data_IF_434170511535
#
_entry.id   IF_434170511535
#
_cell.length_a   1.000
_cell.length_b   1.000
_cell.length_c   1.000
_cell.angle_alpha   90.00
_cell.angle_beta   90.00
_cell.angle_gamma   90.00
#
_symmetry.space_group_name_H-M   'P 1'
#
loop_
_entity.id
_entity.type
_entity.pdbx_description
1 polymer ?
#
# COMPACT_ATOMS: atom_id res chain seq x y z
N UNK A 1 3.71 -8.71 -5.49
CA UNK A 1 4.35 -7.85 -5.40
C UNK A 1 5.47 -8.17 -3.51
N UNK A 2 5.25 -8.68 -2.67
CA UNK A 2 5.44 -9.11 -1.44
C UNK A 2 7.18 -9.81 -2.01
N UNK A 3 7.13 -10.68 -2.48
CA UNK A 3 8.50 -11.68 -2.76
C UNK A 3 9.69 -10.72 -3.63
N UNK A 4 9.16 -9.70 -4.70
CA UNK A 4 10.42 -8.50 -5.23
C UNK A 4 10.48 -7.21 -4.39
N UNK A 5 10.07 -7.62 -2.81
CA UNK A 5 9.74 -6.50 -2.20
C UNK A 5 11.09 -6.76 -0.81
N UNK A 6 10.70 -7.91 -0.29
CA UNK A 6 11.36 -8.60 0.36
C UNK A 6 12.79 -8.52 0.59
N UNK A 7 13.96 -8.70 -0.62
CA UNK A 7 15.48 -8.87 -0.64
C UNK A 7 15.53 -7.27 -0.45
N UNK A 8 14.85 -6.36 -0.37
CA UNK A 8 15.20 -4.78 -0.24
C UNK A 8 14.57 -4.20 0.76
N UNK A 9 14.22 -4.95 1.59
CA UNK A 9 13.14 -4.13 2.72
C UNK A 9 14.00 -4.98 4.44
N UNK A 10 14.13 -3.95 5.29
CA UNK A 10 14.71 -4.81 6.19
C UNK A 10 12.91 -5.15 7.08
N UNK A 11 12.29 -5.01 7.00
CA UNK A 11 10.98 -5.59 6.94
C UNK A 11 10.02 -5.12 6.31
N UNK A 12 9.16 -6.49 5.85
CA UNK A 12 7.35 -6.42 4.91
C UNK A 12 6.78 -6.97 5.93
N UNK A 13 5.29 -5.99 5.76
CA UNK A 13 4.57 -6.47 6.52
C UNK A 13 3.28 -6.90 5.62
N UNK A 14 2.60 -7.40 4.89
CA UNK A 14 1.99 -8.14 4.26
C UNK A 14 0.02 -7.94 5.37
N UNK A 15 -0.71 -7.76 4.15
CA UNK A 15 -2.05 -7.39 5.08
C UNK A 15 -2.55 -7.75 3.82
N UNK A 16 -3.58 -9.03 4.10
CA UNK A 16 -4.86 -9.70 3.17
C UNK A 16 -5.60 -10.27 4.03
N UNK A 17 -7.13 -9.98 3.34
CA UNK A 17 -8.39 -9.90 4.03
C UNK A 17 -8.63 -11.45 3.51
N UNK A 18 -8.22 -12.20 2.56
CA UNK A 18 -8.72 -13.11 2.16
C UNK A 18 -7.93 -14.47 2.66
N UNK A 19 -8.22 -15.49 3.33
CA UNK A 19 -7.53 -16.53 3.63
C UNK A 19 -6.71 -17.27 2.66
N UNK A 20 -7.50 -17.68 2.13
CA UNK A 20 -6.91 -19.05 0.74
C UNK A 20 -5.63 -17.99 0.45
N UNK A 21 -5.54 -16.76 0.23
CA UNK A 21 -4.28 -16.01 -0.83
C UNK A 21 -3.55 -15.68 0.41
N UNK A 22 -3.70 -15.31 1.59
CA UNK A 22 -2.22 -15.76 2.73
C UNK A 22 -1.55 -16.85 3.12
N UNK A 23 -2.68 -17.99 2.72
CA UNK A 23 -1.29 -19.33 2.97
C UNK A 23 -1.01 -19.22 1.86
N UNK A 24 -1.32 -19.35 0.54
CA UNK A 24 -0.21 -19.23 -0.68
C UNK A 24 0.62 -18.19 -0.55
N UNK A 25 0.39 -17.09 -0.21
CA UNK A 25 1.35 -16.13 0.32
C UNK A 25 2.45 -16.93 1.39
N UNK A 26 2.67 -17.49 2.49
CA UNK A 26 3.22 -18.06 3.43
C UNK A 26 4.21 -19.26 2.65
N UNK A 27 3.17 -19.95 1.79
CA UNK A 27 4.27 -20.82 1.13
C UNK A 27 5.07 -20.25 -0.08
N UNK A 28 4.48 -19.13 -0.75
CA UNK A 28 5.76 -18.59 -1.55
C UNK A 28 6.95 -17.43 -1.10
N UNK A 29 6.76 -17.52 0.15
CA UNK A 29 7.27 -16.47 1.33
C UNK A 29 8.14 -17.25 2.20
N UNK A 30 8.18 -18.12 2.61
CA UNK A 30 8.81 -19.24 3.36
C UNK A 30 10.12 -19.04 3.40
N UNK A 31 10.84 -18.40 2.38
CA UNK A 31 12.19 -18.35 2.50
C UNK A 31 13.02 -16.52 3.14
N UNK A 32 11.88 -15.81 3.02
CA UNK A 32 12.13 -14.70 3.63
C UNK A 32 11.85 -14.88 5.36
N UNK A 33 12.84 -14.39 6.28
CA UNK A 33 12.83 -14.46 7.36
C UNK A 33 12.04 -13.19 7.95
N UNK A 34 12.26 -11.79 6.58
CA UNK A 34 11.87 -10.36 7.51
C UNK A 34 10.72 -10.50 6.94
N UNK A 35 9.77 -11.30 6.57
CA UNK A 35 8.09 -10.65 5.82
C UNK A 35 7.28 -11.15 7.00
N UNK A 36 6.33 -10.44 7.27
CA UNK A 36 5.57 -10.91 8.27
C UNK A 36 4.40 -10.44 7.67
N UNK A 37 3.04 -11.72 7.65
CA UNK A 37 1.89 -11.71 7.44
C UNK A 37 0.71 -11.31 8.40
N UNK A 38 -0.22 -10.72 8.01
CA UNK A 38 -1.83 -10.71 8.95
C UNK A 38 -2.72 -11.09 7.94
N UNK A 39 -3.15 -11.59 8.60
CA UNK A 39 -4.83 -12.20 7.94
C UNK A 39 -5.83 -10.74 9.32
N UNK A 40 -6.39 -9.93 8.08
CA UNK A 40 -7.47 -8.79 8.63
C UNK A 40 -7.82 -7.92 7.37
N UNK A 41 -8.83 -7.65 7.59
CA UNK A 41 -8.88 -6.29 6.86
C UNK A 41 -8.15 -5.01 7.19
N UNK A 42 -7.51 -4.63 5.96
CA UNK A 42 -7.11 -3.32 5.68
C UNK A 42 -6.86 -2.51 6.70
N UNK A 43 -8.49 -1.64 6.81
CA UNK A 43 -8.72 -1.05 7.94
C UNK A 43 -7.68 -1.15 9.62
N UNK A 44 -8.46 -2.35 9.93
CA UNK A 44 -8.06 -2.86 10.95
C UNK A 44 -6.82 -2.87 11.58
N UNK A 45 -5.92 -3.76 10.49
CA UNK A 45 -4.47 -3.44 10.70
C UNK A 45 -3.89 -1.97 10.45
N UNK A 46 -4.57 -0.93 9.60
CA UNK A 46 -3.73 -0.16 9.59
C UNK A 46 -4.07 0.60 10.80
N UNK A 47 -4.81 0.60 10.98
CA UNK A 47 -5.32 1.23 12.79
C UNK A 47 -4.41 0.94 13.78
N UNK A 48 -4.18 -0.59 13.99
CA UNK A 48 -3.36 -1.42 14.88
C UNK A 48 -1.78 -0.48 14.96
N UNK A 49 -1.29 -0.68 13.09
CA UNK A 49 -0.07 0.00 12.87
C UNK A 49 0.15 0.78 13.10
N UNK A 50 -0.90 2.26 12.61
CA UNK A 50 -1.00 3.24 13.25
C UNK A 50 -0.70 3.71 14.53
N UNK A 51 -1.06 2.69 15.69
CA UNK A 51 -1.41 3.52 16.97
C UNK A 51 0.11 2.02 17.94
N UNK A 52 0.24 1.25 17.41
CA UNK A 52 1.39 0.62 17.85
C UNK A 52 2.73 0.77 17.64
N UNK A 53 2.69 0.42 16.29
CA UNK A 53 4.20 0.67 15.96
C UNK A 53 4.80 2.17 16.23
N UNK A 54 5.89 2.19 17.65
CA UNK A 54 6.51 3.00 17.17
C UNK A 54 7.51 2.41 16.59
N UNK A 55 7.99 2.88 15.21
CA UNK A 55 8.84 2.22 14.14
C UNK A 55 10.31 2.71 14.35
N UNK A 56 11.06 1.84 15.46
CA UNK A 56 12.30 2.05 15.51
C UNK A 56 12.84 2.77 14.57
N UNK A 57 13.54 4.17 14.77
CA UNK A 57 14.45 4.91 13.86
C UNK A 57 15.08 4.28 12.88
N UNK A 58 15.49 3.14 13.52
CA UNK A 58 15.83 2.23 12.54
C UNK A 58 15.32 1.11 11.26
N UNK A 59 13.90 1.66 11.33
CA UNK A 59 13.29 0.64 10.47
C UNK A 59 12.62 1.95 9.73
N UNK A 60 13.06 3.37 9.94
CA UNK A 60 12.44 4.21 8.81
C UNK A 60 13.31 4.46 7.51
N UNK A 61 12.74 4.89 6.73
CA UNK A 61 11.80 5.63 6.11
C UNK A 61 10.58 4.34 6.06
N UNK A 62 9.10 4.27 6.23
CA UNK A 62 8.30 3.31 5.94
C UNK A 62 7.35 3.93 4.92
N UNK A 63 7.38 2.95 3.91
CA UNK A 63 6.60 3.02 2.59
C UNK A 63 5.30 1.85 2.60
N UNK A 64 4.83 2.24 1.86
CA UNK A 64 3.26 1.67 1.48
C UNK A 64 2.88 1.07 0.27
N UNK A 65 3.10 -0.15 0.13
CA UNK A 65 2.06 -0.23 -1.49
C UNK A 65 0.86 -0.73 -1.04
N UNK A 66 0.47 0.09 -1.82
CA UNK A 66 -1.37 -0.34 -1.65
C UNK A 66 -1.69 -1.21 -2.83
N UNK A 67 -2.83 -2.06 -3.45
CA UNK A 67 -3.49 -3.00 -4.54
C UNK A 67 -4.90 -3.12 -4.11
N UNK A 68 -5.94 -1.85 -3.81
CA UNK A 68 -7.03 -1.57 -3.60
C UNK A 68 -8.10 -2.64 -4.97
N UNK A 69 -8.94 -3.27 -4.12
CA UNK A 69 -10.17 -3.47 -5.28
C UNK A 69 -11.01 -2.03 -6.30
N UNK A 70 -11.46 -2.14 -7.21
CA UNK A 70 -12.25 -1.32 -8.21
C UNK A 70 -12.41 -0.30 -7.60
N UNK A 71 -13.38 -0.46 -6.04
CA UNK A 71 -13.94 0.86 -5.21
C UNK A 71 -12.89 2.01 -4.70
N UNK A 72 -11.20 1.34 -4.65
CA UNK A 72 -10.73 1.95 -3.99
C UNK A 72 -10.39 1.94 -2.92
N UNK A 73 -9.67 3.04 -2.20
CA UNK A 73 -9.51 2.81 -0.24
C UNK A 73 -10.97 3.15 0.18
N UNK A 74 -11.24 2.79 1.34
CA UNK A 74 -12.44 3.43 1.98
C UNK A 74 -11.85 4.69 2.90
N UNK A 75 -12.84 5.41 2.97
CA UNK A 75 -12.41 6.90 3.74
C UNK A 75 -11.29 6.08 5.13
N UNK A 76 -11.72 5.54 6.23
CA UNK A 76 -10.63 5.14 7.32
C UNK A 76 -9.54 4.77 6.45
N UNK A 77 -9.27 3.67 5.45
CA UNK A 77 -8.05 3.31 4.95
C UNK A 77 -6.96 4.80 4.80
N UNK A 78 -7.86 5.47 3.96
CA UNK A 78 -6.81 6.88 4.23
C UNK A 78 -6.73 7.45 4.95
N UNK A 79 -7.16 7.56 6.20
CA UNK A 79 -7.11 8.45 7.18
C UNK A 79 -5.79 8.08 8.02
N UNK A 80 -6.04 6.20 7.90
CA UNK A 80 -4.79 5.88 8.51
C UNK A 80 -3.47 5.41 8.18
N UNK A 81 -3.77 5.56 6.36
CA UNK A 81 -2.58 6.03 6.10
C UNK A 81 -1.84 7.42 6.44
N UNK A 82 -2.87 8.48 6.30
CA UNK A 82 -2.11 9.46 6.77
C UNK A 82 -2.14 9.76 8.31
N UNK A 83 -2.31 8.81 9.53
CA UNK A 83 -2.00 8.79 10.59
C UNK A 83 -0.36 7.68 10.49
N UNK A 84 -0.08 7.02 9.61
CA UNK A 84 0.92 6.22 9.46
C UNK A 84 2.13 7.31 9.32
N UNK A 85 1.92 8.21 8.74
CA UNK A 85 3.07 9.03 7.97
C UNK A 85 3.81 8.47 7.00
N UNK A 86 3.60 7.63 6.34
CA UNK A 86 4.93 7.29 5.54
C UNK A 86 5.15 7.77 4.50
N UNK A 87 6.92 7.83 4.09
CA UNK A 87 7.37 8.88 3.50
C UNK A 87 7.07 8.76 1.84
N UNK A 88 6.46 7.36 1.18
CA UNK A 88 6.21 7.10 0.00
C UNK A 88 5.14 6.49 0.32
N UNK A 89 4.06 6.18 -0.95
CA UNK A 89 3.00 5.45 -1.00
C UNK A 89 2.61 5.31 -2.53
N UNK A 90 2.82 4.02 -2.66
CA UNK A 90 2.64 3.30 -3.92
C UNK A 90 1.48 2.68 -4.23
N UNK A 91 0.69 3.56 -5.21
CA UNK A 91 -0.42 2.83 -5.06
C UNK A 91 -1.03 2.25 -6.73
N UNK A 92 -1.38 0.81 -7.07
CA UNK A 92 -2.13 0.16 -8.30
C UNK A 92 -3.28 0.41 -7.78
N UNK A 93 -3.64 0.60 -9.05
CA UNK A 93 -5.24 1.02 -9.57
C UNK A 93 -5.56 0.34 -10.42
N UNK A 94 -6.72 -0.73 -10.82
CA UNK A 94 -7.80 -0.77 -11.95
C UNK A 94 -8.69 0.22 -12.34
N UNK A 95 -8.31 1.18 -11.67
CA UNK A 95 -9.83 2.28 -12.08
C UNK A 95 -9.38 3.71 -11.83
N UNK A 96 -9.44 4.37 -12.73
CA UNK A 96 -8.94 5.44 -12.49
C UNK A 96 -9.55 6.51 -11.89
N UNK A 97 -11.12 6.50 -11.91
CA UNK A 97 -11.55 7.81 -11.26
C UNK A 97 -11.63 7.35 -9.82
N UNK A 98 -11.57 6.08 -9.30
CA UNK A 98 -11.11 5.66 -7.86
C UNK A 98 -9.93 6.14 -7.57
N UNK A 99 -8.99 5.94 -8.35
CA UNK A 99 -7.69 6.48 -7.88
C UNK A 99 -7.60 8.13 -7.78
N UNK A 100 -8.27 8.76 -8.65
CA UNK A 100 -8.06 10.17 -8.71
C UNK A 100 -9.11 10.90 -7.28
N UNK A 101 -10.17 10.34 -7.00
CA UNK A 101 -10.92 10.11 -5.79
C UNK A 101 -9.69 10.13 -4.49
N UNK A 102 -8.87 9.05 -4.63
CA UNK A 102 -8.16 8.72 -3.36
C UNK A 102 -6.99 9.42 -3.19
N UNK A 103 -6.56 9.67 -4.44
CA UNK A 103 -5.31 10.62 -5.11
C UNK A 103 -5.63 11.90 -4.47
N UNK A 104 -6.92 12.78 -4.68
CA UNK A 104 -7.32 13.67 -3.97
C UNK A 104 -7.12 14.17 -2.29
N UNK A 105 -7.48 12.68 -1.83
CA UNK A 105 -7.89 12.42 -0.29
C UNK A 105 -6.20 12.97 -0.06
N UNK A 106 -5.04 11.75 -0.37
CA UNK A 106 -4.02 12.15 0.30
C UNK A 106 -3.30 13.23 -0.44
N UNK A 107 -3.68 13.54 -1.37
CA UNK A 107 -2.72 15.01 -1.51
C UNK A 107 -3.33 16.09 -0.80
N UNK A 108 -4.66 16.18 -0.16
CA UNK A 108 -5.44 16.93 0.69
C UNK A 108 -4.91 16.84 2.22
N UNK A 109 -3.90 15.33 2.14
CA UNK A 109 -3.69 14.99 3.45
C UNK A 109 -2.12 15.37 4.04
N UNK A 110 -1.44 15.89 2.88
CA UNK A 110 -0.39 16.56 2.54
C UNK A 110 0.51 15.53 1.93
N UNK A 111 0.39 14.92 1.28
CA UNK A 111 1.06 14.39 -0.17
C UNK A 111 1.51 14.97 -1.23
N UNK A 112 2.59 14.68 -1.99
CA UNK A 112 2.56 15.40 -3.54
C UNK A 112 2.19 14.04 -4.13
N UNK A 113 1.50 14.04 -5.59
CA UNK A 113 1.66 13.25 -6.34
C UNK A 113 3.04 13.20 -7.12
N UNK A 114 4.17 12.39 -7.26
CA UNK A 114 4.91 12.55 -8.11
C UNK A 114 4.78 11.86 -9.64
N UNK A 115 4.23 10.88 -9.60
CA UNK A 115 3.86 10.43 -11.11
C UNK A 115 2.98 9.51 -10.55
N UNK A 116 1.90 9.24 -12.28
CA UNK A 116 0.98 8.40 -12.33
C UNK A 116 1.60 7.96 -13.96
N UNK A 117 1.40 6.53 -13.91
CA UNK A 117 2.35 5.59 -15.51
C UNK A 117 0.85 4.84 -15.77
N UNK A 118 -0.07 4.94 -16.84
CA UNK A 118 -0.89 3.93 -16.90
C UNK A 118 -0.11 2.89 -17.76
N UNK A 119 -0.81 1.51 -17.50
CA UNK A 119 -0.11 0.27 -18.09
C UNK A 119 -1.60 -0.21 -18.84
N UNK A 120 -1.00 -0.59 -19.71
CA UNK A 120 -2.30 -1.48 -20.85
C UNK A 120 -2.19 -2.98 -20.66
N UNK A 121 -2.96 -3.69 -19.91
CA UNK A 121 -2.72 -4.89 -19.29
C UNK A 121 -3.59 -5.58 -20.10
N UNK A 122 -4.86 -4.99 -20.13
CA UNK A 122 -5.49 -5.52 -21.09
C UNK A 122 -6.52 -5.34 -22.30
N UNK A 123 -5.47 -5.21 -22.99
CA UNK A 123 -5.84 -4.35 -24.57
C UNK A 123 -6.87 -4.92 -24.97
N UNK A 124 -7.85 -4.59 -25.80
CA UNK A 124 -8.75 -4.19 -26.38
C UNK A 124 -9.80 -4.27 -25.31
N UNK A 125 -9.82 -3.87 -23.98
CA UNK A 125 -11.19 -3.45 -23.05
C UNK A 125 -10.59 -2.19 -22.08
N UNK A 126 -11.74 -1.53 -21.57
CA UNK A 126 -11.31 -0.28 -21.33
C UNK A 126 -11.09 -0.44 -20.09
N UNK A 127 -10.18 -1.74 -19.45
CA UNK A 127 -9.70 -1.24 -17.75
C UNK A 127 -7.89 -1.04 -18.45
N UNK A 128 -7.99 -0.07 -17.61
CA UNK A 128 -6.12 0.59 -17.48
C UNK A 128 -5.93 0.32 -15.45
N UNK A 129 -4.57 -0.48 -15.89
CA UNK A 129 -3.66 -0.62 -14.42
C UNK A 129 -3.13 1.20 -14.39
N UNK A 130 -3.07 1.70 -13.20
CA UNK A 130 -2.41 2.63 -13.04
C UNK A 130 -1.82 2.29 -11.67
N UNK A 131 -0.19 3.02 -12.01
CA UNK A 131 0.57 2.93 -11.03
C UNK A 131 0.94 4.38 -10.56
N UNK A 132 0.84 4.89 -9.22
CA UNK A 132 0.85 6.29 -8.89
C UNK A 132 1.32 6.61 -7.82
N UNK A 133 2.81 7.42 -7.74
CA UNK A 133 3.49 7.41 -6.57
C UNK A 133 3.31 8.87 -5.61
N UNK A 134 2.83 8.34 -4.47
CA UNK A 134 3.14 9.82 -3.90
C UNK A 134 4.22 10.15 -2.51
N UNK A 135 4.45 10.85 -2.24
CA UNK A 135 5.51 11.43 -1.62
C UNK A 135 5.54 12.50 -0.47
N UNK A 136 4.87 12.32 1.10
CA UNK A 136 4.91 13.47 1.98
C UNK A 136 5.57 14.22 1.57
N UNK A 137 4.68 15.36 1.90
CA UNK A 137 5.75 16.85 1.72
C UNK A 137 6.76 17.18 2.80
N UNK A 138 6.28 16.29 4.08
CA UNK A 138 6.53 16.82 5.41
C UNK A 138 7.81 15.90 4.82
N UNK A 139 9.31 16.33 4.90
CA UNK A 139 10.59 16.03 4.93
C UNK A 139 10.60 15.54 6.67
N UNK A 140 11.26 14.55 7.02
CA UNK A 140 11.73 13.99 8.43
C UNK A 140 13.27 14.45 8.49
#
# INVERSE_FOLDING_TARGET
FTAFIAPRAARVIGVESFGPALRDAEANLDEFDNVELYESPVEEALAYLANRLVIPSSLQPVKVLLDPPRSGCDKAVIQHLLALAAQRIVYVSCDPATLARDARRLIAGGYRLISAQPLDMFPQTHHIETVAIFESAIQY
#
